data_IF_099119771196
#
_entry.id   IF_099119771196
#
_cell.length_a   1.000
_cell.length_b   1.000
_cell.length_c   1.000
_cell.angle_alpha   90.00
_cell.angle_beta   90.00
_cell.angle_gamma   90.00
#
_symmetry.space_group_name_H-M   'P 1'
#
loop_
_entity.id
_entity.type
_entity.pdbx_description
1 polymer ?
#
# COMPACT_ATOMS: atom_id res chain seq x y z
N UNK A 1 -10.25 15.15 5.82
CA UNK A 1 -9.50 14.18 5.04
C UNK A 1 -7.97 13.87 5.80
N UNK A 2 -7.81 14.85 7.07
CA UNK A 2 -6.34 15.22 7.63
C UNK A 2 -6.17 13.62 8.04
N UNK A 3 -7.00 12.95 8.88
CA UNK A 3 -6.72 11.78 9.59
C UNK A 3 -6.33 10.30 8.12
N UNK A 4 -6.97 10.61 7.38
CA UNK A 4 -6.56 9.26 5.96
C UNK A 4 -5.08 10.19 6.01
N UNK A 5 -4.87 11.08 5.59
CA UNK A 5 -3.37 12.04 5.07
C UNK A 5 -2.36 11.73 6.04
N UNK A 6 -2.32 11.62 7.28
CA UNK A 6 -1.35 11.30 8.12
C UNK A 6 -1.23 9.87 8.26
N UNK A 7 -2.63 9.25 8.54
CA UNK A 7 -2.34 7.88 8.23
C UNK A 7 -1.42 7.04 7.21
N UNK A 8 -1.63 7.77 5.91
CA UNK A 8 -0.95 7.09 4.52
C UNK A 8 1.11 8.01 5.16
N UNK A 9 1.05 8.97 5.58
CA UNK A 9 2.53 9.26 5.50
C UNK A 9 2.82 8.77 6.79
N UNK A 10 2.21 8.30 8.19
CA UNK A 10 3.09 7.51 8.83
C UNK A 10 3.08 5.79 8.06
N UNK A 11 2.14 5.18 7.74
CA UNK A 11 2.39 3.88 6.40
C UNK A 11 3.57 4.34 5.49
N UNK A 12 3.73 5.05 4.84
CA UNK A 12 4.75 5.61 4.21
C UNK A 12 6.18 5.66 5.04
N UNK A 13 6.81 5.61 6.14
CA UNK A 13 6.90 5.99 7.13
C UNK A 13 7.96 4.81 7.41
N UNK A 14 6.85 4.15 7.52
CA UNK A 14 7.10 2.43 8.43
C UNK A 14 7.68 1.58 7.30
N UNK A 15 7.08 2.07 5.71
CA UNK A 15 7.60 1.26 4.89
C UNK A 15 8.89 1.31 4.26
N UNK A 16 9.24 3.11 4.57
CA UNK A 16 11.07 3.48 4.40
C UNK A 16 11.74 2.70 5.55
N UNK A 17 11.09 2.72 6.61
CA UNK A 17 12.29 2.36 7.32
C UNK A 17 12.16 0.59 7.51
N UNK A 18 11.20 -0.27 6.97
CA UNK A 18 11.23 -1.33 7.03
C UNK A 18 12.21 -1.49 5.75
N UNK A 19 12.41 -1.43 4.87
CA UNK A 19 13.01 -1.40 3.19
C UNK A 19 14.15 -1.19 4.29
N UNK A 20 15.13 0.23 4.50
CA UNK A 20 15.93 0.04 5.30
C UNK A 20 16.81 -1.21 6.23
N UNK A 21 16.11 -1.24 7.13
CA UNK A 21 15.96 -2.33 7.44
C UNK A 21 16.29 -3.79 7.43
N UNK A 22 15.79 -3.70 6.02
CA UNK A 22 16.35 -4.62 4.98
C UNK A 22 17.10 -4.50 4.21
N UNK A 23 17.68 -3.63 3.79
CA UNK A 23 18.56 -3.22 3.26
C UNK A 23 20.25 -3.48 4.15
N UNK A 24 19.67 -3.06 5.26
CA UNK A 24 21.10 -2.93 6.15
C UNK A 24 21.50 -4.57 7.01
N UNK A 25 20.30 -5.17 6.31
CA UNK A 25 20.52 -6.39 7.37
C UNK A 25 19.97 -6.87 8.17
N UNK A 26 19.45 -5.81 9.02
CA UNK A 26 19.10 -6.00 10.11
C UNK A 26 17.83 -6.66 10.36
N UNK A 27 16.97 -7.08 9.44
CA UNK A 27 15.94 -7.37 9.30
C UNK A 27 16.33 -8.88 8.43
N UNK A 28 15.88 -10.06 9.06
CA UNK A 28 16.44 -11.32 8.68
C UNK A 28 14.92 -11.89 9.31
N UNK A 29 14.16 -12.55 8.18
CA UNK A 29 12.58 -12.94 8.48
C UNK A 29 12.81 -14.69 7.41
N UNK A 30 12.31 -15.67 8.32
CA UNK A 30 12.26 -16.54 7.76
C UNK A 30 11.45 -16.67 6.20
N UNK A 31 11.46 -17.13 5.30
CA UNK A 31 11.51 -17.10 4.24
C UNK A 31 9.20 -17.38 4.26
N UNK A 32 9.00 -18.59 5.20
CA UNK A 32 7.90 -19.04 5.02
C UNK A 32 6.88 -17.72 5.96
N UNK A 33 7.50 -17.10 6.58
CA UNK A 33 6.63 -16.53 7.86
C UNK A 33 6.68 -15.04 6.93
N UNK A 34 7.95 -14.76 6.26
CA UNK A 34 7.34 -13.45 5.12
C UNK A 34 6.70 -13.41 4.02
N UNK A 35 6.45 -14.60 3.60
CA UNK A 35 5.64 -14.55 2.38
C UNK A 35 4.02 -14.78 2.83
N UNK A 36 3.85 -15.35 4.46
CA UNK A 36 2.74 -15.16 5.00
C UNK A 36 2.43 -13.77 5.03
N UNK A 37 3.09 -13.36 5.76
CA UNK A 37 2.97 -11.09 5.91
C UNK A 37 3.15 -10.60 4.79
N UNK A 38 3.73 -10.74 3.78
CA UNK A 38 3.81 -10.35 2.59
C UNK A 38 2.51 -10.62 1.65
N UNK A 39 1.50 -11.27 2.08
CA UNK A 39 0.30 -11.71 1.74
C UNK A 39 -0.37 -11.21 2.29
N UNK A 40 -0.50 -11.20 3.61
CA UNK A 40 -1.24 -10.12 4.37
C UNK A 40 -1.40 -8.61 3.69
N UNK A 41 -0.51 -8.33 3.75
CA UNK A 41 -0.25 -6.96 2.91
C UNK A 41 -0.44 -7.02 1.60
N UNK A 42 -0.99 -7.62 0.88
CA UNK A 42 -1.19 -7.64 -0.73
C UNK A 42 -2.82 -8.31 -0.84
N UNK A 43 -2.99 -8.89 0.17
CA UNK A 43 -4.95 -9.03 0.52
C UNK A 43 -5.39 -7.51 1.10
N UNK A 44 -4.42 -7.02 2.05
CA UNK A 44 -4.82 -5.45 2.67
C UNK A 44 -5.12 -4.43 1.26
N UNK A 45 -4.08 -4.55 0.13
CA UNK A 45 -3.85 -3.88 -0.95
C UNK A 45 -5.10 -4.07 -1.76
N UNK A 46 -5.28 -5.38 -2.05
CA UNK A 46 -6.72 -5.47 -2.75
C UNK A 46 -7.65 -4.99 -2.29
N UNK A 47 -7.94 -5.33 -0.82
CA UNK A 47 -9.49 -4.62 -0.32
C UNK A 47 -9.42 -2.97 -0.50
N UNK A 48 -8.27 -2.76 -0.76
CA UNK A 48 -8.22 -0.94 -0.39
C UNK A 48 -8.38 -0.30 -2.13
N UNK A 49 -8.17 -1.26 -3.28
CA UNK A 49 -8.26 -1.43 -4.67
C UNK A 49 -9.84 -1.53 -4.89
N UNK A 50 -10.37 -3.00 -4.29
CA UNK A 50 -11.71 -2.98 -4.49
C UNK A 50 -12.74 -1.85 -3.73
N UNK A 51 -12.06 -1.33 -2.37
CA UNK A 51 -12.94 -0.29 -2.16
C UNK A 51 -12.74 0.87 -3.07
N UNK A 52 -11.65 1.55 -3.38
CA UNK A 52 -11.09 2.48 -4.43
C UNK A 52 -12.41 2.14 -5.60
N UNK A 53 -12.31 1.09 -6.19
CA UNK A 53 -13.05 0.85 -7.28
C UNK A 53 -14.51 1.10 -7.23
N UNK A 54 -15.04 0.73 -6.14
CA UNK A 54 -16.36 1.38 -5.33
C UNK A 54 -16.77 2.96 -5.37
N UNK A 55 -15.79 3.41 -4.81
CA UNK A 55 -15.96 5.00 -4.82
C UNK A 55 -15.58 5.53 -6.02
N UNK A 56 -14.79 5.36 -7.34
CA UNK A 56 -15.15 5.72 -8.42
C UNK A 56 -16.67 5.60 -9.05
N UNK A 57 -17.32 4.23 -8.71
CA UNK A 57 -17.72 4.41 -9.50
C UNK A 57 -19.64 4.84 -8.62
N UNK A 58 -19.48 5.51 -7.65
CA UNK A 58 -20.36 6.33 -6.66
C UNK A 58 -20.20 7.83 -7.44
N UNK A 59 -18.81 7.88 -7.54
CA UNK A 59 -18.43 9.06 -8.07
C UNK A 59 -18.98 9.48 -9.54
N UNK A 60 -19.41 8.50 -10.59
CA UNK A 60 -19.67 8.36 -11.70
C UNK A 60 -20.87 8.05 -11.64
N UNK A 61 -21.55 7.62 -10.85
CA UNK A 61 -23.31 7.47 -10.83
C UNK A 61 -24.25 8.77 -10.33
N UNK A 62 -24.06 9.91 -10.49
CA UNK A 62 -25.01 11.32 -10.40
C UNK A 62 -25.94 10.99 -8.64
N UNK A 63 -24.93 10.57 -7.88
CA UNK A 63 -26.00 10.02 -6.90
C UNK A 63 -26.64 11.22 -5.75
N UNK A 64 -26.29 12.25 -6.20
CA UNK A 64 -27.05 14.33 -5.74
C UNK A 64 -27.99 14.33 -6.84
N UNK A 65 -29.06 13.67 -8.29
CA UNK A 65 -29.82 13.98 -8.84
C UNK A 65 -29.99 15.10 -9.44
N UNK A 66 -30.47 15.29 -10.16
CA UNK A 66 -30.62 16.19 -11.58
C UNK A 66 -31.20 18.05 -10.75
N UNK A 67 -30.76 18.09 -9.96
CA UNK A 67 -31.59 19.81 -9.48
C UNK A 67 -29.83 20.98 -9.10
N UNK A 68 -30.20 21.43 -8.90
CA UNK A 68 -29.22 22.75 -8.84
C UNK A 68 -28.60 22.54 -8.04
N UNK A 69 -28.64 22.08 -6.54
CA UNK A 69 -28.29 21.85 -5.20
C UNK A 69 -27.36 20.15 -5.15
N UNK A 70 -28.15 19.37 -6.04
CA UNK A 70 -27.47 18.13 -6.14
C UNK A 70 -26.23 18.38 -7.15
N UNK A 71 -26.14 19.01 -8.69
CA UNK A 71 -25.14 19.57 -9.41
C UNK A 71 -24.02 19.86 -8.54
N UNK A 72 -24.48 20.72 -7.63
CA UNK A 72 -22.98 21.38 -7.08
C UNK A 72 -22.41 20.56 -5.84
N UNK A 73 -23.22 20.14 -5.18
CA UNK A 73 -23.03 18.95 -4.20
C UNK A 73 -21.84 17.86 -4.58
N UNK A 74 -22.57 16.87 -5.97
CA UNK A 74 -21.80 16.44 -6.67
C UNK A 74 -19.92 17.04 -7.22
N UNK A 75 -20.26 18.20 -7.59
CA UNK A 75 -19.11 19.15 -8.12
C UNK A 75 -18.28 18.82 -6.84
N UNK A 76 -19.00 19.62 -5.70
CA UNK A 76 -18.22 19.87 -4.89
C UNK A 76 -17.60 18.61 -4.14
N UNK A 77 -18.10 17.56 -4.07
CA UNK A 77 -17.49 15.76 -4.04
C UNK A 77 -16.77 15.42 -5.00
N UNK A 78 -16.85 15.55 -6.47
CA UNK A 78 -15.88 15.03 -7.42
C UNK A 78 -14.87 16.04 -7.30
N UNK A 79 -14.79 17.11 -6.89
CA UNK A 79 -13.52 18.38 -6.68
C UNK A 79 -12.66 17.22 -5.62
N UNK A 80 -13.43 17.03 -4.62
CA UNK A 80 -12.66 16.68 -3.26
C UNK A 80 -11.93 15.17 -2.96
N UNK A 81 -12.54 14.87 -4.06
CA UNK A 81 -12.56 12.91 -4.22
C UNK A 81 -11.10 13.20 -5.25
N UNK A 82 -11.20 13.87 -6.42
CA UNK A 82 -10.74 13.86 -7.54
C UNK A 82 -9.22 14.96 -6.93
N UNK A 83 -9.06 15.76 -6.13
CA UNK A 83 -8.14 16.58 -6.00
C UNK A 83 -6.69 15.96 -5.85
N UNK A 84 -5.60 16.26 -6.68
CA UNK A 84 -4.26 15.96 -6.75
C UNK A 84 -3.35 15.61 -5.53
N UNK A 85 -2.63 14.61 -5.19
CA UNK A 85 -1.85 14.34 -3.98
C UNK A 85 -3.01 14.36 -2.85
N UNK A 86 -4.31 15.45 -2.18
CA UNK A 86 -5.03 15.22 -1.52
C UNK A 86 -6.26 14.41 -1.52
N UNK A 87 -7.11 14.24 -2.95
CA UNK A 87 -8.08 13.65 -3.34
C UNK A 87 -8.10 11.91 -2.23
N UNK A 88 -9.49 11.29 -2.19
CA UNK A 88 -9.82 10.51 -1.28
C UNK A 88 -9.41 9.15 -2.57
N UNK A 89 -9.10 9.15 -3.86
CA UNK A 89 -8.79 8.46 -4.51
C UNK A 89 -7.04 8.39 -4.87
N UNK A 90 -6.37 9.36 -4.59
CA UNK A 90 -4.60 9.71 -4.62
C UNK A 90 -4.34 8.78 -3.98
N UNK A 91 -5.16 8.80 -2.23
CA UNK A 91 -4.87 8.60 -0.84
C UNK A 91 -4.83 7.65 -0.96
N UNK A 92 -5.71 6.44 -1.88
CA UNK A 92 -5.60 5.43 -1.63
C UNK A 92 -4.77 4.80 -2.63
N UNK A 93 -4.89 5.33 -3.23
CA UNK A 93 -3.88 4.71 -4.28
C UNK A 93 -2.33 4.83 -3.76
N UNK A 94 -2.13 5.71 -3.31
CA UNK A 94 -0.82 6.23 -2.46
C UNK A 94 -0.36 4.49 -1.40
N UNK A 95 -1.75 4.77 -0.40
CA UNK A 95 -1.49 3.41 0.34
C UNK A 95 -1.70 2.21 0.14
N UNK A 96 -2.45 2.12 -1.00
CA UNK A 96 -2.27 0.48 -1.90
C UNK A 96 -0.91 0.13 -2.56
N UNK A 97 0.13 1.37 -3.17
CA UNK A 97 1.36 1.36 -3.51
C UNK A 97 2.16 1.06 -2.30
N UNK A 98 2.18 1.67 -1.14
CA UNK A 98 3.12 1.55 0.31
C UNK A 98 2.20 -0.01 0.88
N UNK A 99 1.84 -0.68 0.66
CA UNK A 99 1.54 -1.81 0.77
C UNK A 99 1.88 -3.18 0.29
N UNK A 100 2.25 -2.81 -1.22
CA UNK A 100 2.78 -3.45 -2.08
C UNK A 100 4.49 -3.40 -2.36
N UNK A 101 4.75 -2.24 -1.59
CA UNK A 101 6.05 -1.95 -1.65
C UNK A 101 6.82 -2.65 -0.15
N UNK A 102 6.11 -3.02 0.84
CA UNK A 102 5.90 -3.14 1.78
C UNK A 102 6.44 -5.06 2.03
N UNK A 103 4.97 -5.18 1.02
CA UNK A 103 4.73 -7.04 0.88
C UNK A 103 6.30 -7.08 0.29
N UNK A 104 6.67 -6.38 -1.12
CA UNK A 104 7.76 -6.68 -2.00
C UNK A 104 9.04 -6.54 -1.13
N UNK A 105 8.90 -5.54 0.16
CA UNK A 105 10.66 -5.94 0.99
C UNK A 105 11.13 -7.11 1.77
N UNK A 106 9.66 -7.62 2.43
CA UNK A 106 9.56 -8.56 3.03
C UNK A 106 9.83 -10.03 2.19
N UNK A 107 9.09 -10.40 1.02
CA UNK A 107 10.36 -11.40 -0.33
C UNK A 107 11.36 -11.28 -0.26
N UNK A 108 11.84 -9.45 -0.43
CA UNK A 108 13.12 -9.20 -0.30
C UNK A 108 13.98 -9.60 0.31
N UNK A 109 13.72 -9.94 2.31
CA UNK A 109 14.47 -9.74 2.50
C UNK A 109 14.52 -11.43 2.66
N UNK A 110 13.34 -12.46 2.91
CA UNK A 110 13.54 -13.79 2.86
C UNK A 110 14.36 -14.20 1.43
N UNK A 111 14.58 -13.62 0.24
CA UNK A 111 15.15 -13.84 -1.00
C UNK A 111 16.65 -13.79 -0.32
N UNK A 112 17.48 -13.02 0.29
CA UNK A 112 18.48 -12.40 0.60
C UNK A 112 18.84 -13.35 2.00
N UNK A 113 17.83 -13.47 2.53
CA UNK A 113 17.99 -15.11 4.01
C UNK A 113 18.26 -16.42 3.01
N UNK A 114 17.91 -16.54 2.06
CA UNK A 114 18.22 -17.88 1.09
C UNK A 114 19.30 -18.18 0.20
N UNK A 115 20.04 -16.62 -0.18
CA UNK A 115 21.14 -16.68 -0.81
C UNK A 115 22.54 -16.80 0.52
N UNK A 116 22.23 -16.07 1.94
CA UNK A 116 22.96 -15.87 2.53
C UNK A 116 23.72 -17.51 2.86
N UNK A 117 22.55 -18.13 2.94
CA UNK A 117 22.25 -19.85 3.64
C UNK A 117 23.01 -20.50 2.95
N UNK A 118 22.60 -20.10 1.42
CA UNK A 118 23.30 -21.09 0.02
C UNK A 118 24.47 -21.00 0.10
N UNK A 119 25.01 -19.48 0.27
CA UNK A 119 26.61 -19.04 0.22
C UNK A 119 27.17 -19.74 1.46
N UNK A 120 27.02 -19.50 2.47
CA UNK A 120 27.28 -20.23 3.57
C UNK A 120 27.45 -21.94 3.81
N UNK A 121 26.46 -22.71 3.12
CA UNK A 121 26.04 -24.18 3.15
C UNK A 121 27.41 -24.05 1.73
N UNK A 122 27.66 -23.34 0.99
CA UNK A 122 28.89 -23.85 0.00
C UNK A 122 30.11 -23.65 0.38
N UNK A 123 30.18 -22.61 1.63
CA UNK A 123 31.88 -22.44 1.72
C UNK A 123 32.13 -22.93 3.10
N UNK A 124 31.15 -24.13 3.56
CA UNK A 124 31.32 -24.89 4.59
C UNK A 124 31.62 -26.23 4.54
N UNK A 125 31.28 -26.57 2.72
CA UNK A 125 31.20 -27.60 2.38
C UNK A 125 32.64 -28.03 1.55
N UNK A 126 33.36 -26.28 1.20
CA UNK A 126 34.66 -26.73 0.85
C UNK A 126 36.25 -26.75 1.74
#
# INVERSE_FOLDING_TARGET
MEGLAAGASALAGQSAGLRAAVDNGQLVMDPERAEAVAKVYEEKADELRKKRLRTDQLIARNAYGDCFVGRQLGQKFQDKVNLPDTGLVALLTKMESILKDMAQAYRDSARDMKNADDENARNLNV
#
